data_IF_361444135047
#
_entry.id   IF_361444135047
#
_cell.length_a   1.000
_cell.length_b   1.000
_cell.length_c   1.000
_cell.angle_alpha   90.00
_cell.angle_beta   90.00
_cell.angle_gamma   90.00
#
_symmetry.space_group_name_H-M   'P 1'
#
loop_
_entity.id
_entity.type
_entity.pdbx_description
1 polymer ?
#
# COMPACT_ATOMS: atom_id res chain seq x y z
N UNK A 1 17.71 3.45 -26.27
CA UNK A 1 16.94 3.74 -27.60
C UNK A 1 16.29 5.11 -27.49
N UNK A 2 15.49 4.85 -26.64
CA UNK A 2 14.94 6.46 -26.24
C UNK A 2 15.69 7.40 -25.41
N UNK A 3 16.52 7.64 -25.21
CA UNK A 3 17.17 8.45 -24.36
C UNK A 3 18.65 8.75 -24.96
N UNK A 4 18.29 8.41 -26.58
CA UNK A 4 19.36 8.59 -27.57
C UNK A 4 19.03 9.36 -28.74
N UNK A 5 17.48 9.30 -28.17
CA UNK A 5 16.66 10.48 -29.38
C UNK A 5 15.87 9.67 -30.43
N UNK A 6 15.86 8.25 -30.00
CA UNK A 6 14.82 7.57 -30.68
C UNK A 6 13.37 7.82 -30.74
N UNK A 7 12.57 7.47 -31.47
CA UNK A 7 11.31 7.96 -32.29
C UNK A 7 10.73 6.92 -31.50
N UNK A 8 9.47 6.99 -30.49
CA UNK A 8 8.95 5.98 -30.12
C UNK A 8 8.57 4.87 -30.37
N UNK A 9 7.79 5.02 -32.13
CA UNK A 9 7.29 4.49 -32.90
C UNK A 9 8.17 3.29 -33.75
N UNK A 10 9.63 3.58 -33.65
CA UNK A 10 10.41 2.98 -33.98
C UNK A 10 10.80 1.45 -33.11
N UNK A 11 11.37 2.59 -31.55
CA UNK A 11 11.16 1.00 -30.80
C UNK A 11 10.00 0.18 -30.73
N UNK A 12 8.93 1.00 -30.48
CA UNK A 12 7.64 0.06 -30.24
C UNK A 12 7.98 -1.49 -31.50
N UNK A 13 8.40 -0.98 -32.94
CA UNK A 13 7.90 -1.65 -34.29
C UNK A 13 9.47 -2.80 -34.04
N UNK A 14 10.36 -2.39 -33.26
CA UNK A 14 11.88 -3.15 -32.98
C UNK A 14 11.54 -4.00 -31.91
N UNK A 15 10.89 -3.88 -30.60
CA UNK A 15 10.37 -4.24 -29.38
C UNK A 15 8.99 -5.21 -29.78
N UNK A 16 8.58 -5.17 -30.82
CA UNK A 16 7.23 -5.68 -30.85
C UNK A 16 5.80 -5.44 -29.91
N UNK A 17 6.45 -4.52 -29.47
CA UNK A 17 5.00 -4.06 -28.64
C UNK A 17 4.49 -2.93 -29.04
N UNK A 18 3.18 -2.72 -28.49
CA UNK A 18 2.44 -1.57 -29.06
C UNK A 18 3.04 -0.35 -28.40
N UNK A 19 2.57 0.93 -28.92
CA UNK A 19 3.04 2.19 -28.46
C UNK A 19 3.32 2.75 -27.29
N UNK A 20 1.37 2.05 -26.83
CA UNK A 20 1.48 2.15 -25.60
C UNK A 20 1.67 1.98 -24.21
N UNK A 21 2.70 1.06 -24.92
CA UNK A 21 3.30 0.21 -23.57
C UNK A 21 4.69 0.79 -23.41
N UNK A 22 5.71 1.48 -24.47
CA UNK A 22 6.52 2.55 -24.72
C UNK A 22 6.54 3.57 -23.60
N UNK A 23 5.00 3.88 -24.30
CA UNK A 23 4.54 5.91 -23.36
C UNK A 23 4.53 5.34 -22.31
N UNK A 24 3.92 4.29 -21.38
CA UNK A 24 3.54 4.26 -20.38
C UNK A 24 4.82 3.93 -19.61
N UNK A 25 5.99 3.16 -20.02
CA UNK A 25 7.35 2.85 -19.47
C UNK A 25 8.28 4.12 -19.35
N UNK A 26 7.99 4.85 -20.35
CA UNK A 26 8.66 6.27 -20.60
C UNK A 26 7.95 7.02 -19.51
N UNK A 27 7.01 7.47 -19.09
CA UNK A 27 6.37 8.63 -18.39
C UNK A 27 7.06 7.70 -16.99
N UNK A 28 6.93 6.27 -16.69
CA UNK A 28 7.38 5.76 -15.31
C UNK A 28 8.58 5.97 -14.90
N UNK A 29 9.91 6.01 -16.07
CA UNK A 29 11.28 6.54 -16.10
C UNK A 29 11.14 7.63 -15.48
N UNK A 30 10.38 8.66 -16.68
CA UNK A 30 10.41 10.10 -16.20
C UNK A 30 10.42 10.26 -14.82
N UNK A 31 9.36 9.60 -14.02
CA UNK A 31 9.15 10.37 -12.59
C UNK A 31 9.72 9.47 -11.62
N UNK A 32 10.15 8.41 -11.99
CA UNK A 32 10.65 7.56 -10.85
C UNK A 32 12.43 7.27 -10.95
N UNK A 33 12.65 7.64 -12.28
CA UNK A 33 14.51 7.05 -12.74
C UNK A 33 14.12 5.67 -12.84
N UNK A 34 13.03 4.84 -12.77
CA UNK A 34 13.36 3.26 -12.62
C UNK A 34 12.57 3.01 -13.66
N UNK A 35 12.95 1.69 -14.12
CA UNK A 35 12.40 0.98 -15.24
C UNK A 35 11.73 -0.41 -14.67
N UNK A 36 12.05 -0.78 -13.39
CA UNK A 36 11.80 -1.59 -12.85
C UNK A 36 9.90 -1.77 -12.61
N UNK A 37 9.38 -3.29 -12.67
CA UNK A 37 7.79 -2.99 -12.16
C UNK A 37 7.82 -2.50 -10.92
N UNK A 38 6.43 -1.36 -11.05
CA UNK A 38 5.70 -0.93 -9.76
C UNK A 38 5.91 -1.78 -8.75
N UNK A 39 5.68 -2.25 -7.23
CA UNK A 39 5.24 -3.07 -7.03
C UNK A 39 3.83 -2.92 -6.29
N UNK A 40 2.51 -3.80 -6.36
CA UNK A 40 1.34 -3.45 -6.46
C UNK A 40 1.55 -2.68 -5.22
N UNK A 41 0.53 -1.89 -5.25
CA UNK A 41 0.26 -0.98 -4.32
C UNK A 41 -1.11 -0.62 -4.01
N UNK A 42 -1.08 -0.98 -2.27
CA UNK A 42 -1.71 -1.77 -1.38
C UNK A 42 -1.88 -1.14 -0.09
N UNK A 43 -2.99 -0.78 0.54
CA UNK A 43 -2.89 -0.25 2.06
C UNK A 43 -2.21 -1.48 2.84
N UNK A 44 -0.90 -1.48 3.37
CA UNK A 44 -0.78 -2.70 4.22
C UNK A 44 -1.55 -2.72 5.54
N UNK A 45 -2.15 -4.22 5.68
CA UNK A 45 -2.86 -4.05 6.91
C UNK A 45 -1.87 -4.03 7.80
N UNK A 46 -2.81 -3.37 8.94
CA UNK A 46 -2.49 -2.75 10.05
C UNK A 46 -3.01 -3.92 11.22
N UNK A 47 -4.25 -4.52 10.98
CA UNK A 47 -4.94 -4.94 11.96
C UNK A 47 -4.73 -6.55 11.57
N UNK A 48 -4.97 -7.41 12.30
CA UNK A 48 -4.59 -9.23 12.50
C UNK A 48 -6.34 -9.57 12.03
N UNK A 49 -6.46 -10.88 11.49
CA UNK A 49 -7.50 -11.73 11.28
C UNK A 49 -8.40 -11.69 12.64
N UNK A 50 -7.25 -12.09 13.60
CA UNK A 50 -7.94 -11.61 15.30
C UNK A 50 -8.46 -10.48 15.69
N UNK A 51 -7.93 -9.37 15.55
CA UNK A 51 -8.51 -8.18 15.87
C UNK A 51 -9.44 -7.60 15.10
N UNK A 52 -9.86 -8.01 13.32
CA UNK A 52 -10.92 -7.92 12.61
C UNK A 52 -12.31 -9.09 13.48
N UNK A 53 -11.87 -9.84 14.16
CA UNK A 53 -12.92 -10.74 14.89
C UNK A 53 -13.70 -10.05 15.82
N UNK A 54 -12.66 -9.61 16.16
CA UNK A 54 -12.93 -8.59 17.90
C UNK A 54 -13.74 -7.55 17.37
N UNK A 55 -13.44 -6.93 16.86
CA UNK A 55 -13.60 -5.56 16.01
C UNK A 55 -15.10 -5.65 15.67
N UNK A 56 -15.49 -6.65 14.64
CA UNK A 56 -16.93 -7.25 14.20
C UNK A 56 -17.80 -7.59 15.44
N UNK A 57 -17.32 -8.37 16.69
CA UNK A 57 -17.59 -8.90 17.81
C UNK A 57 -18.65 -7.52 18.55
N UNK A 58 -17.57 -6.81 18.99
CA UNK A 58 -17.49 -5.19 19.52
C UNK A 58 -18.59 -4.29 18.81
N UNK A 59 -18.49 -4.52 17.39
CA UNK A 59 -20.00 -3.81 16.37
C UNK A 59 -21.23 -4.27 16.71
N UNK A 60 -21.06 -5.57 16.79
CA UNK A 60 -22.42 -6.48 17.43
C UNK A 60 -22.97 -6.10 18.54
N UNK A 61 -22.52 -6.58 19.51
CA UNK A 61 -22.47 -6.05 21.07
C UNK A 61 -22.69 -4.96 21.93
N UNK A 62 -21.87 -4.23 21.51
CA UNK A 62 -21.41 -2.99 21.78
C UNK A 62 -21.20 -1.57 20.88
N UNK A 63 -22.39 -1.44 20.39
CA UNK A 63 -22.37 -0.17 19.43
C UNK A 63 -22.35 0.86 19.56
N UNK A 64 -22.35 1.40 21.30
CA UNK A 64 -21.85 2.91 21.70
C UNK A 64 -21.03 2.94 21.66
N UNK A 65 -19.58 2.00 21.64
CA UNK A 65 -18.78 1.75 21.69
C UNK A 65 -17.81 2.86 21.32
N UNK A 66 -17.14 3.82 21.49
CA UNK A 66 -15.78 4.50 20.93
C UNK A 66 -14.83 4.24 20.25
N UNK A 67 -14.65 4.56 18.96
CA UNK A 67 -13.66 3.61 18.63
C UNK A 67 -11.84 3.81 19.46
N UNK A 68 -11.61 5.00 19.85
CA UNK A 68 -10.40 5.07 20.58
C UNK A 68 -10.51 4.16 22.07
N UNK A 69 -11.52 3.74 22.55
CA UNK A 69 -11.80 2.55 23.67
C UNK A 69 -11.40 1.56 23.44
N UNK A 70 -12.18 1.16 22.03
CA UNK A 70 -11.71 -0.15 21.07
C UNK A 70 -9.93 -0.02 21.01
N UNK A 71 -9.40 0.77 20.23
CA UNK A 71 -8.36 0.96 20.10
C UNK A 71 -7.28 0.83 21.46
N UNK A 72 -7.69 1.58 22.30
CA UNK A 72 -7.13 1.08 23.46
C UNK A 72 -6.95 -0.48 24.50
N UNK A 73 -8.15 -1.05 23.77
CA UNK A 73 -8.41 -1.76 24.52
C UNK A 73 -7.47 -3.23 23.73
N UNK A 74 -7.61 -3.22 22.53
CA UNK A 74 -6.73 -4.02 21.11
C UNK A 74 -5.47 -3.78 21.36
N UNK A 75 -4.82 -2.87 22.02
CA UNK A 75 -3.30 -2.52 22.34
C UNK A 75 -3.05 -2.74 23.36
N UNK A 76 -3.96 -2.52 24.72
CA UNK A 76 -3.42 -3.81 25.95
C UNK A 76 -3.56 -5.11 25.92
N UNK A 77 -4.64 -5.65 24.84
CA UNK A 77 -4.55 -6.88 24.87
C UNK A 77 -3.42 -7.43 23.88
N UNK A 78 -2.70 -6.80 22.78
CA UNK A 78 -1.46 -6.63 21.88
C UNK A 78 -0.28 -6.59 22.83
N UNK A 79 -0.45 -5.76 23.91
CA UNK A 79 1.14 -5.56 24.97
C UNK A 79 2.07 -6.55 25.28
N UNK A 80 1.37 -7.98 25.37
CA UNK A 80 2.48 -8.98 25.46
C UNK A 80 3.37 -9.28 23.91
N UNK A 81 2.63 -8.63 22.81
CA UNK A 81 3.74 -8.76 21.83
C UNK A 81 4.12 -6.92 20.97
N UNK A 82 4.93 -6.30 21.41
CA UNK A 82 4.52 -5.07 20.95
C UNK A 82 5.66 -4.61 19.88
N UNK A 83 5.18 -4.33 18.75
CA UNK A 83 6.16 -4.04 17.56
C UNK A 83 6.76 -2.71 17.73
N UNK A 84 7.61 -1.95 17.46
CA UNK A 84 8.12 -1.07 17.88
C UNK A 84 7.65 0.65 17.74
N UNK A 85 6.68 0.29 16.82
CA UNK A 85 6.17 1.50 16.51
C UNK A 85 4.69 1.91 17.31
N UNK A 86 4.10 1.26 17.99
CA UNK A 86 3.25 1.53 19.28
C UNK A 86 3.33 2.89 19.64
N UNK A 87 3.35 4.02 19.29
CA UNK A 87 3.29 4.98 19.94
C UNK A 87 2.05 5.40 20.29
N UNK A 88 1.88 4.95 21.59
CA UNK A 88 0.19 5.74 22.23
C UNK A 88 0.41 7.21 22.34
N UNK A 89 -0.02 8.29 21.63
CA UNK A 89 -0.44 9.57 21.63
C UNK A 89 -0.69 9.83 22.98
N UNK A 90 -0.26 9.91 24.57
CA UNK A 90 -1.03 10.23 25.30
C UNK A 90 -0.98 11.96 25.61
N UNK A 91 -1.30 13.19 24.84
CA UNK A 91 -1.55 14.09 25.56
C UNK A 91 -2.40 14.92 24.71
#
# INVERSE_FOLDING_TARGET
>A
MLQAGARQSAVARELNVHRSVIHRLWNHYRRDRNSSRRRGSGRRRITTTADDRYLLQCARHRRTLRARLLASQLCCCRKARIPPNCFVQTA
#
